data_IF_661147933171
#
_entry.id   IF_661147933171
#
_cell.length_a   1.000
_cell.length_b   1.000
_cell.length_c   1.000
_cell.angle_alpha   90.00
_cell.angle_beta   90.00
_cell.angle_gamma   90.00
#
_symmetry.space_group_name_H-M   'P 1'
#
loop_
_entity.id
_entity.type
_entity.pdbx_description
1 polymer ?
#
# COMPACT_ATOMS: atom_id res chain seq x y z
N UNK A 1 -7.12 -11.51 -2.14
CA UNK A 1 -5.62 -12.33 -2.28
C UNK A 1 -4.19 -11.19 -2.56
N UNK A 2 -3.96 -11.22 -2.01
CA UNK A 2 -2.25 -10.67 -2.32
C UNK A 2 -1.68 -11.69 -3.92
N UNK A 3 -1.74 -10.26 -4.94
CA UNK A 3 -1.14 -10.72 -5.90
C UNK A 3 -0.24 -10.01 -6.50
N UNK A 4 1.01 -10.73 -7.25
CA UNK A 4 2.45 -10.11 -7.63
C UNK A 4 1.61 -10.00 -9.05
N UNK A 5 2.42 -8.46 -9.35
CA UNK A 5 2.21 -7.61 -10.98
C UNK A 5 3.18 -7.62 -11.52
N UNK A 6 4.21 -8.51 -12.22
CA UNK A 6 4.91 -8.29 -12.81
C UNK A 6 5.91 -7.27 -13.60
N UNK A 7 4.52 -7.13 -14.27
CA UNK A 7 4.83 -5.73 -15.37
C UNK A 7 3.56 -5.23 -15.71
N UNK A 8 3.39 -4.03 -14.95
CA UNK A 8 2.41 -3.17 -14.74
C UNK A 8 2.34 -2.75 -15.97
N UNK A 9 1.06 -2.20 -17.04
CA UNK A 9 0.75 -1.42 -18.00
C UNK A 9 0.81 -0.34 -17.32
N UNK A 10 1.42 0.90 -18.49
CA UNK A 10 0.83 2.81 -17.59
C UNK A 10 -0.01 2.56 -16.96
N UNK A 11 -1.80 2.31 -18.15
CA UNK A 11 -2.14 2.52 -16.86
C UNK A 11 -2.82 2.13 -15.73
N UNK A 12 -2.04 0.80 -14.87
CA UNK A 12 -2.06 0.61 -13.77
C UNK A 12 -0.85 1.03 -13.55
N UNK A 13 0.31 1.71 -14.06
CA UNK A 13 0.90 3.13 -13.33
C UNK A 13 1.06 4.08 -12.59
N UNK A 14 -0.70 4.56 -13.40
CA UNK A 14 -1.32 5.88 -12.64
C UNK A 14 -1.77 5.19 -12.14
N UNK A 15 -2.92 4.04 -12.13
CA UNK A 15 -4.24 3.89 -10.86
C UNK A 15 -2.92 3.80 -9.93
N UNK A 16 -1.83 3.36 -9.81
CA UNK A 16 -1.36 2.81 -8.41
C UNK A 16 -0.51 4.17 -7.90
N UNK A 17 0.00 5.22 -8.65
CA UNK A 17 0.04 6.40 -8.43
C UNK A 17 -0.84 7.24 -8.04
N UNK A 18 -2.06 7.31 -8.21
CA UNK A 18 -3.06 7.88 -7.80
C UNK A 18 -3.71 7.29 -6.80
N UNK A 19 -3.59 6.04 -6.64
CA UNK A 19 -4.01 5.63 -5.01
C UNK A 19 -2.41 5.83 -3.58
N UNK A 20 -1.26 6.07 -4.59
CA UNK A 20 -0.23 6.65 -3.18
C UNK A 20 -0.11 8.34 -3.37
N UNK A 21 -0.70 9.25 -4.14
CA UNK A 21 -0.93 10.34 -3.72
C UNK A 21 -2.41 10.20 -3.01
N UNK A 22 -3.51 9.54 -3.33
CA UNK A 22 -4.71 9.48 -1.88
C UNK A 22 -4.23 8.89 -0.56
N UNK A 23 -3.71 8.36 -0.61
CA UNK A 23 -2.53 7.84 0.29
C UNK A 23 -2.29 8.76 1.12
N UNK A 24 -1.19 9.32 0.75
CA UNK A 24 -0.18 10.39 1.10
C UNK A 24 -1.05 11.16 1.82
N UNK A 25 -1.75 12.26 1.05
CA UNK A 25 -2.71 13.42 1.48
C UNK A 25 -3.50 13.00 2.69
N UNK A 26 -3.58 11.67 2.67
CA UNK A 26 -4.73 11.45 4.05
C UNK A 26 -3.82 11.02 5.13
N UNK A 27 -2.19 11.17 5.23
CA UNK A 27 -1.56 10.40 6.11
C UNK A 27 -0.65 11.26 6.26
N UNK A 28 -0.10 12.04 5.27
CA UNK A 28 1.53 13.04 5.57
C UNK A 28 0.90 14.51 6.09
N UNK A 29 0.38 14.56 6.62
CA UNK A 29 0.20 16.05 7.24
C UNK A 29 1.45 17.13 6.83
N UNK A 30 2.58 16.42 7.05
CA UNK A 30 3.93 16.82 7.57
C UNK A 30 4.65 17.57 5.63
N UNK A 31 4.10 16.74 5.18
CA UNK A 31 4.34 16.82 3.55
C UNK A 31 3.48 18.01 2.84
N UNK A 32 4.41 19.31 2.23
CA UNK A 32 4.01 20.23 1.79
C UNK A 32 3.64 19.54 0.32
N UNK A 33 2.25 20.38 0.23
CA UNK A 33 1.57 20.70 -1.31
C UNK A 33 2.55 20.67 -2.29
N UNK A 34 3.15 21.64 -2.17
CA UNK A 34 4.48 21.45 -3.29
C UNK A 34 5.60 20.00 -3.71
N UNK A 35 5.74 19.28 -2.74
CA UNK A 35 6.08 18.48 -2.75
C UNK A 35 5.71 17.40 -3.54
N UNK A 36 4.07 17.00 -3.38
CA UNK A 36 3.78 16.42 -4.00
C UNK A 36 4.05 15.86 -5.51
N UNK A 37 3.87 16.90 -6.19
CA UNK A 37 3.97 16.60 -7.52
C UNK A 37 5.48 16.08 -7.93
N UNK A 38 6.43 16.31 -7.16
CA UNK A 38 7.99 15.99 -7.25
C UNK A 38 7.89 15.00 -6.75
N UNK A 39 7.25 14.19 -5.83
CA UNK A 39 7.22 12.94 -5.39
C UNK A 39 6.74 12.00 -6.29
N UNK A 40 5.11 12.48 -6.99
CA UNK A 40 4.28 11.67 -7.35
C UNK A 40 4.76 11.44 -9.01
N UNK A 41 5.87 12.17 -9.22
CA UNK A 41 6.50 11.72 -10.96
C UNK A 41 7.59 10.56 -9.81
N UNK A 42 8.71 10.92 -8.85
CA UNK A 42 9.12 10.00 -8.86
C UNK A 42 8.75 8.64 -8.83
N UNK A 43 7.60 8.28 -8.07
CA UNK A 43 6.65 7.44 -7.59
C UNK A 43 6.39 6.82 -8.77
N UNK A 44 5.64 7.28 -9.84
CA UNK A 44 5.14 6.73 -11.47
C UNK A 44 6.21 6.07 -12.07
N UNK A 45 7.82 7.11 -12.21
CA UNK A 45 8.95 6.73 -13.36
C UNK A 45 9.66 6.30 -13.01
N UNK A 46 10.05 5.78 -11.42
CA UNK A 46 11.03 5.53 -11.25
C UNK A 46 11.08 4.27 -10.09
N UNK A 47 10.04 4.46 -8.70
CA UNK A 47 10.11 3.55 -7.81
C UNK A 47 9.15 2.58 -8.26
N UNK A 48 7.73 2.60 -8.86
CA UNK A 48 6.96 1.59 -9.27
C UNK A 48 7.59 0.44 -10.17
N UNK A 49 8.00 1.17 -11.27
CA UNK A 49 8.88 0.60 -12.19
C UNK A 49 10.28 -0.39 -11.59
N UNK A 50 10.46 0.34 -10.64
CA UNK A 50 11.86 -0.37 -10.02
C UNK A 50 12.05 -1.30 -9.06
N UNK A 51 10.64 -1.70 -8.40
CA UNK A 51 10.59 -2.59 -7.64
C UNK A 51 9.48 -3.55 -7.98
N UNK A 52 9.74 -4.77 -7.24
CA UNK A 52 8.41 -5.94 -7.69
C UNK A 52 6.92 -5.70 -6.64
N UNK A 53 5.98 -5.45 -6.98
CA UNK A 53 4.99 -5.00 -6.75
C UNK A 53 4.32 -6.33 -6.44
N UNK A 54 3.24 -5.98 -5.64
CA UNK A 54 2.32 -6.92 -4.54
C UNK A 54 0.67 -6.22 -4.72
N UNK A 55 -0.21 -6.47 -5.30
CA UNK A 55 -1.54 -6.00 -5.04
C UNK A 55 -2.42 -6.46 -4.74
N UNK A 56 -3.56 -5.54 -3.75
CA UNK A 56 -4.39 -6.46 -3.73
C UNK A 56 -5.80 -5.76 -4.17
N UNK A 57 -6.13 -6.38 -4.89
CA UNK A 57 -7.40 -5.29 -5.77
C UNK A 57 -8.91 -5.97 -5.08
N UNK A 58 -9.70 -5.02 -5.47
CA UNK A 58 -11.27 -4.80 -4.77
C UNK A 58 -11.70 -6.59 -5.68
N UNK A 59 -11.88 -7.29 -4.39
CA UNK A 59 -13.02 -8.78 -5.76
C UNK A 59 -14.20 -7.95 -5.17
N UNK A 60 -14.18 -8.40 -7.02
CA UNK A 60 -15.59 -7.55 -7.26
C UNK A 60 -16.84 -8.97 -6.35
N UNK A 61 -17.32 -8.13 -4.97
CA UNK A 61 -17.94 -8.72 -4.19
C UNK A 61 -18.91 -9.20 -4.97
N UNK A 62 -19.40 -10.25 -5.51
CA UNK A 62 -20.68 -11.14 -6.71
C UNK A 62 -22.09 -10.09 -6.36
N UNK A 63 -22.34 -9.67 -7.49
CA UNK A 63 -23.92 -9.79 -7.41
C UNK A 63 -24.51 -10.83 -6.42
N UNK A 64 -24.54 -11.31 -5.74
CA UNK A 64 -25.65 -12.20 -4.53
C UNK A 64 -26.85 -12.05 -5.55
N UNK A 65 -27.41 -12.17 -6.94
CA UNK A 65 -28.61 -12.52 -7.58
C UNK A 65 -28.97 -13.82 -6.19
N UNK A 66 -29.59 -13.54 -5.21
CA UNK A 66 -30.54 -14.51 -4.28
C UNK A 66 -31.63 -14.66 -5.46
N UNK A 67 -31.53 -16.02 -6.38
CA UNK A 67 -32.49 -16.56 -7.18
C UNK A 67 -33.18 -16.98 -6.59
N UNK A 68 -34.55 -16.24 -6.38
CA UNK A 68 -35.66 -16.62 -5.05
C UNK A 68 -35.93 -18.37 -6.16
N UNK A 69 -36.24 -19.38 -5.44
CA UNK A 69 -36.44 -20.54 -5.78
C UNK A 69 -37.37 -20.33 -5.19
N UNK A 70 -38.66 -19.81 -5.84
CA UNK A 70 -39.80 -20.21 -5.14
C UNK A 70 -40.35 -21.61 -5.06
N UNK A 71 -40.37 -22.41 -3.61
CA UNK A 71 -40.68 -23.55 -4.06
C UNK A 71 -42.40 -23.33 -3.37
N UNK A 72 -43.23 -24.02 -3.80
CA UNK A 72 -44.46 -24.38 -3.77
C UNK A 72 -44.87 -25.17 -2.41
N UNK A 73 -45.85 -24.14 -1.54
CA UNK A 73 -46.51 -24.94 -0.49
C UNK A 73 -47.33 -24.40 0.64
N UNK A 74 -48.67 -24.37 0.08
CA UNK A 74 -50.02 -24.42 0.98
C UNK A 74 -50.44 -23.40 1.96
N UNK A 75 -51.27 -23.09 1.33
CA UNK A 75 -52.70 -22.14 2.21
C UNK A 75 -52.75 -22.19 3.82
N UNK A 76 -52.96 -20.87 4.44
CA UNK A 76 -54.14 -21.14 5.59
C UNK A 76 -54.49 -19.61 5.51
N UNK A 77 -55.54 -19.05 5.79
CA UNK A 77 -56.06 -18.05 5.72
C UNK A 77 -56.20 -17.33 7.21
N UNK A 78 -56.31 -15.92 7.38
CA UNK A 78 -56.64 -15.35 8.74
C UNK A 78 -55.89 -13.46 8.64
N UNK A 79 -56.53 -12.48 9.00
CA UNK A 79 -56.94 -11.64 9.33
C UNK A 79 -56.50 -10.57 8.77
N UNK A 80 -55.99 -9.28 8.96
CA UNK A 80 -56.04 -8.19 8.58
C UNK A 80 -55.62 -7.44 9.87
N UNK A 81 -54.49 -6.54 9.52
CA UNK A 81 -54.14 -5.49 10.25
C UNK A 81 -53.56 -4.53 9.65
N UNK A 82 -53.91 -3.20 9.28
CA UNK A 82 -52.94 -1.94 8.30
C UNK A 82 -51.75 -1.20 9.74
N UNK A 83 -50.64 -1.52 8.87
CA UNK A 83 -49.68 -0.98 9.67
C UNK A 83 -48.71 -0.70 8.44
N UNK A 84 -48.55 0.49 8.25
CA UNK A 84 -47.66 1.81 7.51
C UNK A 84 -46.47 1.67 8.06
N UNK A 85 -45.56 1.06 7.35
CA UNK A 85 -44.05 1.17 7.72
C UNK A 85 -43.20 2.15 6.74
N UNK A 86 -43.62 3.05 6.69
CA UNK A 86 -42.44 4.19 6.74
C UNK A 86 -41.25 3.98 6.32
N UNK A 87 -41.03 3.58 5.08
CA UNK A 87 -39.41 3.59 4.85
C UNK A 87 -38.60 4.98 5.25
N UNK A 88 -38.14 5.21 5.78
CA UNK A 88 -36.82 5.99 6.03
C UNK A 88 -35.85 5.65 4.63
N UNK A 89 -35.74 6.39 3.84
CA UNK A 89 -34.61 6.58 3.05
C UNK A 89 -33.33 6.92 3.85
N UNK A 90 -32.78 6.05 4.23
CA UNK A 90 -31.20 6.18 4.82
C UNK A 90 -30.45 6.60 3.43
N UNK A 91 -30.03 7.79 4.27
CA UNK A 91 -29.13 7.95 2.90
C UNK A 91 -28.10 7.14 2.31
N UNK A 92 -27.58 7.27 1.07
CA UNK A 92 -26.89 6.85 0.29
C UNK A 92 -25.39 7.11 0.80
N UNK A 93 -25.06 6.21 1.50
CA UNK A 93 -23.55 5.90 1.93
C UNK A 93 -22.73 5.66 0.76
N UNK A 94 -22.05 6.77 0.11
CA UNK A 94 -21.22 7.07 -0.75
C UNK A 94 -20.11 5.47 -0.45
N UNK A 95 -20.53 4.45 -1.26
CA UNK A 95 -19.33 3.85 -1.55
C UNK A 95 -18.08 4.48 -2.30
N UNK A 96 -17.38 5.35 -1.14
CA UNK A 96 -16.37 5.92 -1.99
C UNK A 96 -14.89 5.20 -2.60
N UNK A 97 -14.56 4.90 -3.31
CA UNK A 97 -13.56 5.07 -3.66
C UNK A 97 -12.61 3.44 -4.41
N UNK A 98 -13.45 2.14 -4.40
CA UNK A 98 -12.23 1.28 -4.61
C UNK A 98 -12.15 1.35 -6.16
N UNK A 99 -13.41 1.82 -6.93
CA UNK A 99 -13.22 1.94 -8.51
C UNK A 99 -12.45 2.83 -8.94
N UNK A 100 -11.94 3.90 -8.49
CA UNK A 100 -11.30 5.21 -8.38
C UNK A 100 -9.57 4.85 -8.75
N UNK A 101 -8.74 3.86 -8.46
CA UNK A 101 -7.43 3.40 -8.51
C UNK A 101 -7.59 2.20 -9.47
N UNK A 102 -8.47 2.18 -10.55
CA UNK A 102 -7.89 0.90 -11.40
C UNK A 102 -8.10 -0.29 -10.76
N UNK A 103 -9.43 -0.73 -9.76
CA UNK A 103 -9.50 -1.34 -8.75
C UNK A 103 -8.52 -2.06 -7.73
N UNK A 104 -7.25 -1.10 -8.18
CA UNK A 104 -6.61 -1.35 -6.77
C UNK A 104 -6.48 -0.87 -5.58
N UNK A 105 -6.79 -1.61 -4.13
CA UNK A 105 -7.15 -1.36 -2.69
C UNK A 105 -6.10 -1.21 -2.18
N UNK A 106 -4.97 -1.76 -2.41
CA UNK A 106 -3.78 -1.80 -1.70
C UNK A 106 -2.19 -1.77 -2.70
N UNK A 107 -1.22 -1.56 -2.13
CA UNK A 107 0.05 -1.83 -3.18
C UNK A 107 1.35 -2.03 -2.22
N UNK A 108 2.22 -2.95 -2.32
CA UNK A 108 3.72 -3.25 -1.63
C UNK A 108 4.36 -3.24 -2.84
N UNK A 109 5.76 -2.17 -2.86
CA UNK A 109 6.63 -2.66 -3.52
C UNK A 109 8.23 -3.23 -2.78
N UNK A 110 8.44 -3.72 -3.30
CA UNK A 110 9.73 -4.62 -2.74
C UNK A 110 10.85 -4.79 -3.42
N UNK A 111 12.50 -4.28 -2.54
CA UNK A 111 13.60 -4.42 -3.65
C UNK A 111 14.18 -4.96 -2.48
N UNK A 112 14.88 -6.23 -2.94
CA UNK A 112 15.79 -7.65 -2.06
C UNK A 112 14.91 -7.67 -0.53
N UNK A 113 15.51 -7.19 0.39
CA UNK A 113 14.71 -7.48 1.67
C UNK A 113 14.21 -6.36 1.98
N UNK A 114 14.16 -5.23 1.12
CA UNK A 114 13.03 -3.93 1.73
C UNK A 114 11.93 -3.72 1.23
N UNK A 115 11.36 -3.60 2.25
CA UNK A 115 9.29 -2.69 2.17
C UNK A 115 10.24 -1.33 1.65
N UNK A 116 9.99 -0.90 0.41
CA UNK A 116 9.99 0.02 0.14
C UNK A 116 8.91 1.15 -0.08
N UNK A 117 8.30 -0.09 -0.40
CA UNK A 117 6.49 0.74 -0.46
C UNK A 117 5.15 0.15 -0.12
N UNK A 118 4.20 0.63 0.82
CA UNK A 118 3.16 0.20 1.28
C UNK A 118 1.95 1.52 1.51
N UNK A 119 1.04 0.91 0.49
CA UNK A 119 0.22 1.81 0.46
C UNK A 119 -1.65 1.06 0.37
N UNK A 120 -2.42 2.22 1.18
CA UNK A 120 -3.68 1.21 1.50
C UNK A 120 -4.83 2.74 0.62
N UNK A 121 -5.48 2.15 -0.17
CA UNK A 121 -6.84 3.44 -0.09
C UNK A 121 -7.50 3.99 1.10
N UNK A 122 -7.70 5.63 1.32
CA UNK A 122 -7.83 6.04 2.24
C UNK A 122 -9.54 5.18 2.69
N UNK A 123 -10.12 4.89 2.31
CA UNK A 123 -11.51 4.15 1.99
C UNK A 123 -11.59 2.46 2.56
N UNK A 124 -10.42 2.23 2.21
CA UNK A 124 -9.99 0.95 2.92
C UNK A 124 -8.76 0.52 4.15
N UNK A 125 -8.40 1.70 4.47
CA UNK A 125 -7.94 1.53 5.73
C UNK A 125 -8.36 0.69 6.91
N UNK A 126 -7.79 0.36 7.93
CA UNK A 126 -8.06 -0.37 9.20
C UNK A 126 -8.86 -1.25 9.09
N UNK A 127 -9.23 -2.26 7.72
CA UNK A 127 -9.34 -3.01 7.01
C UNK A 127 -8.40 -4.48 7.05
N UNK A 128 -7.07 -4.55 7.76
CA UNK A 128 -6.10 -5.13 7.18
C UNK A 128 -5.39 -5.39 6.19
N UNK A 129 -5.64 -5.19 4.70
CA UNK A 129 -5.17 -5.17 4.00
C UNK A 129 -3.61 -4.53 4.16
N UNK A 130 -3.03 -3.84 5.21
CA UNK A 130 -1.69 -3.76 4.99
C UNK A 130 -0.97 -4.63 5.33
N UNK A 131 -1.76 -5.32 6.45
CA UNK A 131 -0.78 -6.15 7.41
C UNK A 131 -1.29 -7.47 6.71
N UNK A 132 -1.75 -7.86 5.66
CA UNK A 132 -1.91 -8.71 4.77
C UNK A 132 -0.73 -8.85 3.77
N UNK A 133 -0.51 -7.84 3.65
CA UNK A 133 0.83 -6.96 2.28
C UNK A 133 1.99 -7.59 3.24
N UNK A 134 2.13 -7.08 4.52
CA UNK A 134 3.25 -7.08 5.12
C UNK A 134 3.66 -8.62 5.67
N UNK A 135 2.93 -9.02 6.26
CA UNK A 135 2.87 -10.64 6.34
C UNK A 135 3.00 -11.29 4.88
N UNK A 136 2.29 -11.15 4.01
CA UNK A 136 2.89 -11.94 2.58
C UNK A 136 4.25 -11.88 2.22
N UNK A 137 4.73 -10.62 2.46
CA UNK A 137 6.19 -9.85 1.67
C UNK A 137 7.13 -10.38 2.66
N UNK A 138 7.10 -9.91 3.86
CA UNK A 138 7.81 -11.00 4.92
C UNK A 138 8.06 -12.92 5.07
N UNK A 139 7.12 -13.23 4.92
CA UNK A 139 7.08 -14.96 4.61
C UNK A 139 7.84 -15.06 3.28
N UNK A 140 7.41 -14.54 1.90
CA UNK A 140 7.45 -15.33 0.86
C UNK A 140 8.41 -14.41 0.27
N UNK A 141 8.70 -13.36 0.22
CA UNK A 141 9.99 -13.11 -0.53
C UNK A 141 11.25 -12.09 0.50
N UNK A 142 11.30 -12.31 1.68
CA UNK A 142 12.22 -12.47 2.59
C UNK A 142 12.38 -10.94 3.10
N UNK A 143 11.50 -10.50 2.69
CA UNK A 143 11.36 -8.52 3.33
C UNK A 143 11.61 -8.57 5.05
N UNK A 144 12.68 -7.75 5.54
CA UNK A 144 13.19 -7.59 6.77
C UNK A 144 13.60 -6.09 6.81
N UNK A 145 13.46 -4.86 6.11
CA UNK A 145 13.72 -4.22 6.26
C UNK A 145 12.87 -3.13 6.21
N UNK A 146 12.70 -1.79 6.00
CA UNK A 146 11.41 -0.76 6.05
C UNK A 146 11.72 0.13 6.35
N UNK A 147 12.00 1.16 5.59
CA UNK A 147 11.98 2.96 6.20
C UNK A 147 10.58 3.45 5.97
N UNK A 148 10.36 4.26 6.82
CA UNK A 148 9.38 4.79 7.35
C UNK A 148 9.87 6.24 8.00
N UNK A 149 9.07 7.29 7.54
CA UNK A 149 8.93 9.05 7.77
C UNK A 149 8.91 8.81 9.36
N UNK A 150 9.53 9.65 10.35
CA UNK A 150 9.50 9.97 11.50
C UNK A 150 8.23 10.41 12.15
N UNK A 151 7.97 11.56 10.79
CA UNK A 151 7.00 12.77 10.89
C UNK A 151 5.10 11.48 10.64
N UNK A 152 5.35 10.54 10.45
CA UNK A 152 4.32 9.46 10.40
C UNK A 152 3.83 8.71 11.37
N UNK A 153 4.01 8.69 12.67
CA UNK A 153 3.84 7.71 13.84
C UNK A 153 2.55 6.62 13.93
N UNK A 154 1.92 7.01 12.77
CA UNK A 154 0.63 6.24 12.99
C UNK A 154 1.88 5.04 12.12
N UNK A 155 2.31 5.34 10.76
CA UNK A 155 3.13 3.91 10.07
C UNK A 155 3.78 3.39 11.46
N UNK A 156 4.82 4.29 11.56
CA UNK A 156 6.02 3.64 12.82
C UNK A 156 5.27 2.65 13.78
N UNK A 157 4.23 3.06 14.53
CA UNK A 157 3.32 2.61 15.47
C UNK A 157 2.46 0.90 14.79
N UNK A 158 2.66 1.12 13.40
CA UNK A 158 2.09 -0.02 12.48
C UNK A 158 2.97 -1.18 12.07
N UNK A 159 4.54 -0.94 11.62
CA UNK A 159 5.38 -1.67 11.76
C UNK A 159 5.82 -2.10 12.71
N UNK A 160 6.03 -1.90 13.72
CA UNK A 160 6.07 -2.11 15.50
C UNK A 160 5.18 -3.52 16.22
N UNK A 161 3.87 -3.03 15.39
CA UNK A 161 2.85 -4.22 15.63
C UNK A 161 3.21 -5.22 14.73
N UNK A 162 4.10 -4.92 14.10
CA UNK A 162 4.12 -6.30 12.37
C UNK A 162 5.75 -6.94 13.38
N UNK A 163 6.60 -6.77 14.44
CA UNK A 163 7.28 -6.61 15.24
C UNK A 163 8.90 -6.40 14.49
N UNK A 164 8.51 -5.29 13.79
CA UNK A 164 9.35 -4.13 13.38
C UNK A 164 10.04 -3.25 14.44
N UNK A 165 11.70 -3.26 14.74
CA UNK A 165 12.14 -2.26 15.81
C UNK A 165 12.82 -1.31 14.81
N UNK A 166 13.14 0.07 15.43
CA UNK A 166 13.60 0.73 14.91
C UNK A 166 15.59 0.12 15.15
N UNK A 167 16.14 0.32 14.34
CA UNK A 167 17.52 0.00 14.17
C UNK A 167 18.48 1.40 13.85
N UNK A 168 18.36 2.49 12.87
CA UNK A 168 18.60 3.65 12.51
C UNK A 168 17.40 4.31 12.24
N UNK A 169 17.89 5.78 12.05
CA UNK A 169 17.87 7.34 12.00
C UNK A 169 18.34 8.20 10.99
N UNK A 170 17.60 8.44 9.92
CA UNK A 170 18.68 9.67 9.16
C UNK A 170 17.80 11.17 9.31
N UNK A 171 18.37 12.12 9.68
CA UNK A 171 17.81 13.62 9.91
C UNK A 171 17.22 14.17 8.35
N UNK A 172 17.33 13.39 7.74
CA UNK A 172 16.45 13.91 5.97
C UNK A 172 16.35 12.61 5.48
N UNK A 173 15.53 12.84 4.20
CA UNK A 173 15.25 11.91 3.10
C UNK A 173 16.42 11.85 2.58
N UNK A 174 16.42 10.46 1.25
CA UNK A 174 18.00 10.62 0.37
C UNK A 174 17.55 11.72 -0.62
N UNK A 175 16.59 12.12 -0.70
CA UNK A 175 16.94 13.49 -1.96
C UNK A 175 17.37 14.62 -0.79
N UNK A 176 17.73 14.65 0.25
CA UNK A 176 18.11 16.05 1.69
C UNK A 176 16.94 16.47 1.86
N UNK A 177 15.74 16.45 1.81
CA UNK A 177 14.70 17.06 2.15
C UNK A 177 14.73 16.81 3.63
N UNK A 178 14.24 17.97 4.58
CA UNK A 178 13.53 17.55 5.71
C UNK A 178 12.78 16.74 6.12
N UNK A 179 12.78 15.58 5.93
CA UNK A 179 12.22 14.44 6.56
C UNK A 179 12.48 13.31 6.91
N UNK A 180 12.65 13.50 8.19
CA UNK A 180 13.73 12.56 8.97
C UNK A 180 12.75 10.81 8.71
N UNK A 181 13.82 9.75 8.53
CA UNK A 181 13.62 8.20 8.14
C UNK A 181 14.02 7.47 9.44
N UNK A 182 13.10 6.57 10.05
CA UNK A 182 13.78 5.65 10.88
C UNK A 182 13.70 4.41 9.62
N UNK A 183 14.89 3.83 10.00
CA UNK A 183 15.42 2.60 9.80
C UNK A 183 14.59 1.61 10.67
N UNK A 184 13.86 0.70 9.81
CA UNK A 184 13.05 -0.36 10.93
C UNK A 184 13.29 -1.84 10.39
N UNK A 185 14.12 -2.51 11.32
CA UNK A 185 13.88 -4.32 10.90
C UNK A 185 13.39 -4.78 11.87
N UNK A 186 13.25 -6.11 11.05
CA UNK A 186 12.16 -7.24 11.81
C UNK A 186 13.39 -7.93 12.48
N UNK A 187 12.67 -7.75 13.92
CA UNK A 187 13.14 -8.69 14.81
C UNK A 187 13.30 -10.34 13.86
N UNK A 188 14.21 -11.01 14.77
CA UNK A 188 14.78 -12.74 14.56
C UNK A 188 13.88 -13.27 15.23
N UNK A 189 12.97 -13.87 14.33
CA UNK A 189 12.25 -15.55 14.66
C UNK A 189 13.32 -16.01 13.87
N UNK A 190 13.70 -16.95 14.45
CA UNK A 190 14.82 -18.78 14.52
C UNK A 190 14.41 -18.62 13.06
N UNK A 191 14.53 -18.69 12.16
CA UNK A 191 13.97 -19.41 10.96
C UNK A 191 14.98 -20.32 10.45
N UNK A 192 13.87 -21.48 10.67
CA UNK A 192 14.48 -22.96 9.85
C UNK A 192 13.99 -22.78 8.61
N UNK A 193 15.34 -22.47 7.44
CA UNK A 193 14.93 -22.86 6.39
C UNK A 193 15.27 -21.68 5.23
N UNK A 194 16.76 -21.38 5.39
CA UNK A 194 17.29 -20.87 4.08
C UNK A 194 16.93 -21.03 3.06
N UNK A 195 16.21 -20.38 1.76
CA UNK A 195 16.02 -20.09 0.54
C UNK A 195 16.61 -18.93 0.12
N UNK A 196 17.97 -19.50 -0.03
CA UNK A 196 19.13 -18.41 -0.30
C UNK A 196 18.48 -17.70 -2.24
N UNK A 197 18.28 -16.19 -2.08
CA UNK A 197 17.86 -15.91 -3.53
C UNK A 197 19.36 -14.68 -3.54
N UNK A 198 19.14 -15.03 -4.95
CA UNK A 198 20.43 -14.54 -5.21
C UNK A 198 20.77 -12.54 -5.16
N UNK A 199 21.43 -12.33 -4.50
CA UNK A 199 22.01 -10.73 -4.32
C UNK A 199 22.01 -10.10 -5.53
N UNK A 200 21.28 -9.40 -6.18
CA UNK A 200 21.49 -8.58 -6.99
C UNK A 200 22.05 -7.09 -6.49
N UNK A 201 22.15 -6.58 -7.16
CA UNK A 201 23.67 -5.17 -6.94
C UNK A 201 22.76 -4.27 -5.57
N UNK A 202 23.45 -4.17 -5.33
CA UNK A 202 23.49 -3.02 -3.80
C UNK A 202 22.42 -1.71 -4.23
N UNK A 203 22.48 -0.86 -5.37
CA UNK A 203 22.35 0.65 -5.82
C UNK A 203 20.96 0.42 -6.01
N UNK A 204 20.28 0.63 -5.29
CA UNK A 204 18.83 0.95 -5.32
C UNK A 204 18.12 1.22 -4.00
N UNK A 205 17.90 2.46 -4.02
CA UNK A 205 16.71 3.52 -4.00
C UNK A 205 15.31 2.93 -3.18
N UNK A 206 15.29 3.61 -1.74
CA UNK A 206 14.08 3.48 -0.91
C UNK A 206 12.88 4.45 -1.04
N UNK A 207 11.67 4.06 -1.12
CA UNK A 207 10.41 5.17 -1.03
C UNK A 207 9.56 4.37 0.03
N UNK A 208 9.75 4.99 1.65
CA UNK A 208 8.78 5.54 2.20
C UNK A 208 9.08 6.92 2.22
N UNK A 209 8.36 7.64 1.55
CA UNK A 209 9.34 9.18 1.04
C UNK A 209 11.04 9.05 1.61
N UNK A 210 11.45 8.10 1.37
CA UNK A 210 12.83 8.02 1.24
C UNK A 210 13.34 7.37 0.08
N UNK A 211 13.61 8.02 -1.17
CA UNK A 211 13.83 7.19 -2.36
C UNK A 211 15.11 8.08 -2.73
N UNK A 212 15.86 6.97 -2.56
CA UNK A 212 17.50 6.94 -3.11
C UNK A 212 17.32 7.42 -4.99
N UNK A 213 17.75 8.37 -5.06
CA UNK A 213 17.52 8.52 -6.40
C UNK A 213 19.01 8.34 -6.93
N UNK A 214 19.56 7.74 -7.57
CA UNK A 214 21.29 8.05 -7.95
C UNK A 214 21.49 9.40 -8.32
N UNK A 215 22.18 10.24 -8.12
CA UNK A 215 22.79 11.53 -8.20
C UNK A 215 23.84 10.80 -9.73
N UNK A 216 23.87 11.30 -11.14
CA UNK A 216 24.85 10.93 -11.68
C UNK A 216 25.71 11.66 -11.46
N UNK A 217 26.87 10.71 -11.33
CA UNK A 217 28.13 11.28 -11.08
C UNK A 217 28.71 12.22 -11.72
N UNK A 218 29.10 13.79 -11.25
CA UNK A 218 29.89 15.17 -11.78
C UNK A 218 31.30 14.17 -12.09
N UNK A 219 31.38 13.52 -12.86
CA UNK A 219 33.11 13.49 -13.36
C UNK A 219 33.95 14.80 -13.18
N UNK A 220 34.38 14.70 -12.12
CA UNK A 220 35.21 16.00 -11.60
C UNK A 220 36.28 15.71 -13.00
N UNK A 221 36.01 16.38 -14.05
CA UNK A 221 37.68 16.28 -15.04
C UNK A 221 39.15 16.84 -14.23
N UNK A 222 39.59 16.29 -13.95
CA UNK A 222 41.08 17.09 -13.69
C UNK A 222 41.86 17.30 -15.14
N UNK A 223 41.67 18.30 -15.12
CA UNK A 223 42.54 18.97 -15.99
C UNK A 223 44.05 19.23 -15.26
N UNK A 224 45.52 18.83 -16.75
CA UNK A 224 46.81 18.67 -16.10
C UNK A 224 46.99 20.16 -15.87
#
# INVERSE_FOLDING_TARGET
>A
MSEHLPQPSPAELDALTALWEASVRATHDFLGEEDIPFFRQMVRNEALPGTILYVIRESEAGTNRSGDACGSGSAYAGAEKTGGCRRKSGGAGKSGGAGKFGGFTAFAGVAGDMLEMLFVAPGARGKGFGRQLVNYVTRHCGVRRVDVNEQNPQAAGFYERMGFRTAGRDAADPSGRPYPILHMELGHAPHTGLVKIPSLPTDRIGIGIGFRAEVPGTDTEKQP
#
